data_IF_664261480219
#
_entry.id   IF_664261480219
#
_cell.length_a   1.000
_cell.length_b   1.000
_cell.length_c   1.000
_cell.angle_alpha   90.00
_cell.angle_beta   90.00
_cell.angle_gamma   90.00
#
_symmetry.space_group_name_H-M   'P 1'
#
loop_
_entity.id
_entity.type
_entity.pdbx_description
1 polymer ?
#
# COMPACT_ATOMS: atom_id res chain seq x y z
N UNK A 1 -12.14 61.43 17.88
CA UNK A 1 -12.47 60.27 18.59
C UNK A 1 -11.96 58.85 17.86
N UNK A 2 -11.03 58.18 18.10
CA UNK A 2 -10.24 57.18 17.54
C UNK A 2 -10.67 55.56 18.44
N UNK A 3 -11.27 55.14 17.96
CA UNK A 3 -11.62 53.80 18.51
C UNK A 3 -10.35 52.33 18.48
N UNK A 4 -9.74 51.97 19.31
CA UNK A 4 -9.38 50.95 19.37
C UNK A 4 -9.67 49.88 19.34
N UNK A 5 -9.32 48.92 18.26
CA UNK A 5 -9.89 47.71 18.28
C UNK A 5 -9.53 46.87 19.41
N UNK A 6 -10.39 45.80 19.94
CA UNK A 6 -9.76 45.17 20.67
C UNK A 6 -8.48 44.41 20.02
N UNK A 7 -7.77 43.62 20.83
CA UNK A 7 -6.28 42.96 20.70
C UNK A 7 -6.95 40.92 19.61
N UNK A 8 -6.36 40.97 18.40
CA UNK A 8 -6.53 39.58 18.22
C UNK A 8 -6.67 38.61 18.94
N UNK A 9 -7.55 37.68 18.74
CA UNK A 9 -7.41 36.18 19.41
C UNK A 9 -6.09 35.86 19.19
N UNK A 10 -5.69 34.67 20.29
CA UNK A 10 -4.53 34.08 20.60
C UNK A 10 -4.18 33.47 19.55
N UNK A 11 -3.68 32.44 18.79
CA UNK A 11 -3.31 31.55 17.88
C UNK A 11 -3.56 30.38 18.62
N UNK A 12 -4.61 29.59 18.80
CA UNK A 12 -4.51 28.09 19.30
C UNK A 12 -2.96 27.63 19.38
N UNK A 13 -2.74 26.60 20.54
CA UNK A 13 -1.69 25.96 20.91
C UNK A 13 -1.69 25.26 19.78
N UNK A 14 -0.98 24.73 18.50
CA UNK A 14 -0.42 23.98 17.74
C UNK A 14 0.02 22.56 18.53
N UNK A 15 -1.32 21.54 18.44
CA UNK A 15 -0.95 20.38 19.03
C UNK A 15 0.56 19.79 19.14
N UNK A 16 1.07 19.67 20.50
CA UNK A 16 2.49 19.25 20.75
C UNK A 16 2.74 17.59 20.12
N UNK A 17 3.38 17.42 19.57
CA UNK A 17 4.18 16.03 19.23
C UNK A 17 4.06 14.78 20.68
N UNK A 18 3.44 13.96 20.70
CA UNK A 18 3.91 12.72 21.51
C UNK A 18 4.86 11.95 21.23
N UNK A 19 5.78 12.36 22.30
CA UNK A 19 6.88 11.29 21.87
C UNK A 19 7.31 10.48 22.94
N UNK A 20 7.13 8.70 22.78
CA UNK A 20 7.26 7.78 23.45
C UNK A 20 9.20 6.75 23.06
N UNK A 21 9.31 7.22 24.12
CA UNK A 21 10.87 5.89 24.21
C UNK A 21 10.63 4.52 24.69
N UNK A 22 11.00 3.81 23.92
CA UNK A 22 11.35 2.24 24.11
C UNK A 22 12.19 1.44 24.06
N UNK A 23 12.61 0.41 24.53
CA UNK A 23 13.81 -0.71 24.05
C UNK A 23 14.53 -0.29 24.69
N UNK A 24 14.72 0.95 25.86
CA UNK A 24 16.22 1.61 26.48
C UNK A 24 17.16 0.72 27.04
N UNK A 25 18.48 0.60 26.53
CA UNK A 25 19.64 -0.22 27.18
C UNK A 25 20.45 0.77 27.51
N UNK A 26 20.90 0.65 28.67
CA UNK A 26 22.09 2.04 29.22
C UNK A 26 23.36 0.87 29.58
N UNK A 27 24.35 1.29 29.11
CA UNK A 27 25.52 0.98 29.36
C UNK A 27 26.47 1.73 30.00
N UNK A 28 27.20 1.61 31.36
CA UNK A 28 28.55 2.07 31.83
C UNK A 28 29.53 2.12 31.27
N UNK A 29 30.16 3.50 30.57
CA UNK A 29 31.75 2.65 30.32
C UNK A 29 32.64 3.09 30.98
N UNK A 30 32.82 4.28 31.99
CA UNK A 30 32.79 4.77 33.30
C UNK A 30 31.81 4.80 34.56
N UNK A 31 32.19 5.47 35.79
CA UNK A 31 31.48 5.49 36.78
C UNK A 31 30.90 7.11 36.32
N UNK A 32 31.54 7.34 35.81
CA UNK A 32 31.17 9.00 35.32
C UNK A 32 30.67 9.32 33.65
N UNK A 33 31.15 7.99 32.49
CA UNK A 33 30.23 7.93 31.47
C UNK A 33 29.47 6.97 31.09
N UNK A 34 28.17 7.06 30.79
CA UNK A 34 27.24 6.06 30.12
C UNK A 34 26.66 6.19 28.68
N UNK A 35 26.10 5.31 27.98
CA UNK A 35 25.88 5.44 26.57
C UNK A 35 24.28 4.49 26.89
N UNK A 36 23.29 5.43 26.55
CA UNK A 36 21.80 5.43 26.39
C UNK A 36 21.52 4.42 25.02
N UNK A 37 21.38 3.49 24.46
CA UNK A 37 20.67 3.16 23.11
C UNK A 37 19.14 2.81 23.49
N UNK A 38 18.66 3.29 22.53
CA UNK A 38 16.90 2.56 22.41
C UNK A 38 15.94 3.43 21.32
N UNK A 39 14.75 3.09 21.03
CA UNK A 39 13.86 3.39 19.88
C UNK A 39 13.13 4.54 20.29
N UNK A 40 12.48 5.41 19.32
CA UNK A 40 12.18 6.19 19.35
C UNK A 40 10.56 6.60 18.68
N UNK A 41 9.33 6.57 19.18
CA UNK A 41 8.38 6.86 18.34
C UNK A 41 7.52 8.18 18.90
N UNK A 42 7.32 9.09 17.77
CA UNK A 42 7.11 10.50 17.75
C UNK A 42 5.49 10.31 16.92
N UNK A 43 4.63 10.53 17.17
CA UNK A 43 3.19 10.97 16.79
C UNK A 43 2.38 12.52 16.84
N UNK A 44 3.12 12.90 15.42
CA UNK A 44 2.60 14.07 15.06
C UNK A 44 0.84 14.46 15.12
N UNK A 45 0.09 15.06 15.78
CA UNK A 45 -1.36 15.37 15.77
C UNK A 45 -1.88 15.64 14.68
N UNK A 46 -2.40 14.88 13.63
CA UNK A 46 -3.21 14.72 12.29
C UNK A 46 -2.31 14.44 11.74
N UNK A 47 -0.78 13.52 11.56
CA UNK A 47 -0.01 13.09 11.06
C UNK A 47 0.41 11.54 11.12
N UNK A 48 1.48 10.82 10.27
CA UNK A 48 1.68 9.73 10.69
C UNK A 48 2.57 9.62 11.98
N UNK A 49 2.40 8.08 12.74
CA UNK A 49 3.53 8.05 13.55
C UNK A 49 4.85 8.19 13.06
N UNK A 50 5.58 8.32 13.57
CA UNK A 50 7.99 8.14 12.92
C UNK A 50 8.34 7.40 13.83
N UNK A 51 9.53 6.70 13.17
CA UNK A 51 9.60 5.88 14.58
C UNK A 51 11.05 6.08 14.11
N UNK A 52 12.12 5.77 15.13
CA UNK A 52 13.19 6.25 14.93
C UNK A 52 14.47 5.66 16.00
N UNK A 53 15.38 5.48 16.11
CA UNK A 53 16.68 4.26 17.04
C UNK A 53 16.96 6.06 17.39
N UNK A 54 17.77 6.14 18.67
CA UNK A 54 19.02 6.94 18.97
C UNK A 54 19.71 5.58 19.84
N UNK A 55 20.81 6.68 20.09
CA UNK A 55 22.10 6.72 21.23
C UNK A 55 22.79 8.16 21.77
N UNK A 56 22.37 7.87 22.97
CA UNK A 56 22.47 9.17 23.99
C UNK A 56 24.14 9.35 24.61
N UNK A 57 24.87 9.73 24.77
CA UNK A 57 26.33 9.31 25.47
C UNK A 57 26.01 9.98 27.10
N UNK A 58 25.78 10.04 27.85
CA UNK A 58 25.85 10.83 29.44
C UNK A 58 26.99 11.20 29.99
N UNK A 59 26.98 12.03 30.43
CA UNK A 59 28.71 12.69 30.97
C UNK A 59 28.37 12.81 32.23
N UNK A 60 29.00 12.31 33.68
CA UNK A 60 28.58 12.98 34.96
C UNK A 60 29.55 14.01 35.37
N UNK A 61 29.05 15.60 35.58
CA UNK A 61 29.64 16.50 36.01
C UNK A 61 29.27 17.42 36.67
N UNK A 62 29.59 17.56 38.09
CA UNK A 62 29.32 18.86 38.65
C UNK A 62 27.78 17.83 39.57
N UNK A 63 28.39 16.68 39.89
CA UNK A 63 27.25 15.71 40.63
C UNK A 63 25.80 15.70 39.83
N UNK A 64 25.82 16.23 38.63
CA UNK A 64 24.37 15.55 37.72
C UNK A 64 24.68 14.91 36.71
N UNK A 65 24.16 13.79 35.88
CA UNK A 65 24.33 13.94 34.79
C UNK A 65 23.82 14.88 33.57
N UNK A 66 24.46 14.86 32.72
CA UNK A 66 24.64 15.71 31.45
C UNK A 66 24.66 15.06 29.94
N UNK A 67 24.10 15.37 29.31
CA UNK A 67 23.41 14.62 27.82
C UNK A 67 24.91 15.15 27.29
N UNK A 68 25.61 14.33 26.81
CA UNK A 68 27.28 15.52 26.20
C UNK A 68 26.78 15.30 24.94
N UNK A 69 26.63 13.69 23.99
CA UNK A 69 26.10 13.58 22.32
C UNK A 69 24.75 12.96 22.53
N UNK A 70 23.77 13.42 21.62
CA UNK A 70 22.84 12.47 21.16
C UNK A 70 23.13 12.15 19.37
N UNK A 71 22.79 11.19 19.26
CA UNK A 71 22.96 10.29 17.52
C UNK A 71 21.27 9.95 17.81
N UNK A 72 20.86 10.12 16.57
CA UNK A 72 19.59 9.81 15.78
C UNK A 72 19.62 9.46 14.40
N UNK A 73 19.04 8.53 14.33
CA UNK A 73 18.78 7.38 13.17
C UNK A 73 17.66 7.14 12.60
N UNK A 74 16.74 6.70 11.42
CA UNK A 74 15.78 6.84 11.27
C UNK A 74 15.56 5.19 12.27
N UNK A 75 14.28 5.06 12.23
CA UNK A 75 14.06 3.40 12.84
C UNK A 75 14.48 2.51 11.52
N UNK A 76 14.35 1.07 11.62
CA UNK A 76 14.16 0.49 10.87
C UNK A 76 12.96 0.31 9.92
N UNK A 77 12.90 0.85 8.66
CA UNK A 77 11.59 0.95 8.22
C UNK A 77 11.07 -0.46 7.67
N UNK A 78 9.88 -0.91 8.19
CA UNK A 78 9.58 -2.02 8.22
C UNK A 78 9.73 -2.47 6.72
N UNK A 79 10.52 -3.87 6.38
CA UNK A 79 11.07 -4.74 5.23
C UNK A 79 9.90 -4.35 4.42
N UNK A 80 9.93 -4.74 2.83
CA UNK A 80 8.97 -4.51 1.66
C UNK A 80 7.44 -5.92 2.49
N UNK A 81 8.50 -6.69 3.09
CA UNK A 81 7.25 -7.68 3.08
C UNK A 81 6.18 -7.42 4.52
N UNK A 82 6.96 -6.29 5.20
CA UNK A 82 5.76 -6.12 6.24
C UNK A 82 4.84 -5.09 6.26
N UNK A 83 5.18 -4.19 4.80
CA UNK A 83 4.45 -3.00 4.67
C UNK A 83 3.43 -3.80 3.09
N UNK A 84 3.77 -5.03 3.06
CA UNK A 84 2.81 -5.64 1.83
C UNK A 84 1.94 -6.86 2.92
N UNK A 85 2.54 -7.02 4.24
CA UNK A 85 1.24 -7.81 4.65
C UNK A 85 -0.06 -7.77 4.69
N UNK A 86 -0.50 -6.38 4.73
CA UNK A 86 -1.85 -6.45 4.27
C UNK A 86 -2.50 -6.69 2.99
N UNK A 87 -1.88 -7.13 1.96
CA UNK A 87 -2.28 -7.90 0.78
C UNK A 87 -1.76 -9.26 0.39
N UNK A 88 -1.75 -9.60 1.64
CA UNK A 88 -1.39 -11.50 1.65
C UNK A 88 -2.38 -12.46 1.36
N UNK A 89 -4.08 -11.40 1.78
CA UNK A 89 -4.81 -12.04 0.90
C UNK A 89 -4.98 -12.49 0.04
N UNK A 90 -4.16 -11.47 -1.24
CA UNK A 90 -4.36 -11.68 -2.66
C UNK A 90 -3.95 -12.88 -3.27
N UNK A 91 -2.51 -13.47 -2.22
CA UNK A 91 -2.05 -14.93 -2.74
C UNK A 91 -2.71 -15.97 -3.01
N UNK A 92 -2.74 -16.79 -4.18
CA UNK A 92 -3.21 -17.73 -4.38
C UNK A 92 -3.65 -17.56 -5.72
N UNK A 93 -4.55 -18.83 -6.47
CA UNK A 93 -5.41 -18.58 -7.42
C UNK A 93 -6.92 -17.99 -7.37
N UNK A 94 -7.50 -17.66 -8.55
CA UNK A 94 -8.57 -16.87 -8.71
C UNK A 94 -9.69 -17.09 -9.91
N UNK A 95 -10.60 -17.18 -9.76
CA UNK A 95 -11.30 -17.36 -10.82
C UNK A 95 -12.32 -15.99 -10.79
N UNK A 96 -12.32 -15.02 -12.02
CA UNK A 96 -13.29 -13.92 -11.57
C UNK A 96 -14.36 -14.07 -12.06
N UNK A 97 -15.46 -13.86 -11.62
CA UNK A 97 -16.60 -14.13 -12.19
C UNK A 97 -17.75 -12.83 -12.47
N UNK A 98 -18.69 -12.53 -13.64
CA UNK A 98 -19.26 -11.23 -12.97
C UNK A 98 -20.52 -10.78 -11.79
N UNK A 99 -20.62 -9.97 -11.37
CA UNK A 99 -22.25 -9.35 -10.95
C UNK A 99 -23.38 -9.41 -11.49
N UNK A 100 -24.15 -10.32 -11.60
CA UNK A 100 -25.30 -10.27 -12.24
C UNK A 100 -25.68 -11.18 -13.13
N UNK A 101 -26.82 -11.12 -13.15
CA UNK A 101 -27.50 -12.47 -14.20
C UNK A 101 -27.19 -12.36 -15.46
N UNK A 102 -27.04 -13.41 -16.13
CA UNK A 102 -26.56 -13.49 -17.83
C UNK A 102 -27.80 -12.78 -18.52
N UNK A 103 -28.06 -11.44 -19.06
CA UNK A 103 -29.47 -12.03 -19.73
C UNK A 103 -29.41 -13.00 -21.10
N UNK A 104 -30.55 -13.37 -21.21
CA UNK A 104 -30.58 -14.69 -22.00
C UNK A 104 -30.18 -15.06 -23.23
N UNK A 105 -30.35 -13.69 -24.31
CA UNK A 105 -28.99 -13.32 -25.20
C UNK A 105 -27.86 -12.73 -24.78
N UNK A 106 -27.18 -12.52 -24.12
CA UNK A 106 -25.93 -11.81 -23.73
C UNK A 106 -24.90 -12.60 -24.36
N UNK A 107 -24.17 -12.30 -25.25
CA UNK A 107 -23.04 -12.95 -25.52
C UNK A 107 -22.24 -13.47 -24.70
N UNK A 108 -21.62 -14.71 -25.23
CA UNK A 108 -20.48 -15.28 -24.32
C UNK A 108 -19.32 -14.65 -23.75
N UNK A 109 -18.84 -14.62 -22.43
CA UNK A 109 -18.27 -13.61 -21.83
C UNK A 109 -16.60 -14.06 -21.70
N UNK A 110 -15.52 -13.68 -21.60
CA UNK A 110 -14.80 -14.31 -21.49
C UNK A 110 -13.76 -14.53 -20.05
N UNK A 111 -13.24 -15.74 -20.04
CA UNK A 111 -13.48 -16.20 -18.88
C UNK A 111 -11.70 -15.24 -18.12
N UNK A 112 -11.76 -14.83 -17.22
CA UNK A 112 -10.66 -14.11 -16.26
C UNK A 112 -10.01 -14.93 -15.16
N UNK A 113 -8.65 -15.37 -15.29
CA UNK A 113 -7.73 -16.04 -14.47
C UNK A 113 -6.78 -15.13 -13.98
N UNK A 114 -7.22 -15.63 -12.75
CA UNK A 114 -5.69 -14.91 -11.94
C UNK A 114 -5.40 -15.67 -10.91
N UNK A 115 -3.55 -15.46 -11.01
CA UNK A 115 -2.67 -16.27 -9.90
C UNK A 115 -1.63 -15.07 -9.25
N UNK A 116 -1.70 -15.03 -8.44
CA UNK A 116 -1.12 -13.91 -7.60
C UNK A 116 0.06 -15.07 -6.31
N UNK A 117 1.82 -14.63 -6.52
CA UNK A 117 2.40 -15.26 -5.68
C UNK A 117 3.27 -14.31 -5.12
N UNK A 118 4.24 -14.27 -4.20
CA UNK A 118 5.53 -13.52 -3.64
C UNK A 118 6.39 -14.04 -4.13
N UNK A 119 7.07 -12.89 -4.71
CA UNK A 119 8.66 -12.87 -4.86
C UNK A 119 9.69 -14.11 -4.32
N UNK A 120 10.84 -14.57 -4.37
CA UNK A 120 11.45 -15.13 -3.87
C UNK A 120 11.97 -14.13 -2.84
N UNK A 121 12.52 -13.08 -2.76
CA UNK A 121 12.51 -12.48 -1.77
C UNK A 121 11.16 -11.72 -0.64
N UNK A 122 10.25 -11.33 -1.17
CA UNK A 122 8.93 -11.84 -0.53
C UNK A 122 8.71 -9.91 -0.31
N UNK A 123 9.32 -9.61 -1.39
CA UNK A 123 9.63 -7.96 -1.42
C UNK A 123 8.56 -7.50 -2.61
N UNK A 124 8.04 -8.10 -3.42
CA UNK A 124 6.81 -8.19 -4.29
C UNK A 124 5.36 -8.96 -4.43
N UNK A 125 4.81 -8.79 -4.78
CA UNK A 125 3.39 -9.45 -5.29
C UNK A 125 3.95 -9.47 -6.23
N UNK A 126 3.58 -10.49 -7.42
CA UNK A 126 3.64 -11.25 -8.81
C UNK A 126 2.47 -11.60 -9.18
N UNK A 127 1.44 -11.09 -9.56
CA UNK A 127 0.25 -11.16 -10.42
C UNK A 127 -0.03 -11.17 -11.36
N UNK A 128 -0.20 -12.78 -12.04
CA UNK A 128 -0.53 -12.86 -13.20
C UNK A 128 -2.24 -13.32 -13.86
N UNK A 129 -2.64 -12.41 -14.76
CA UNK A 129 -4.13 -12.17 -15.13
C UNK A 129 -4.08 -12.75 -16.82
N UNK A 130 -4.64 -13.64 -17.20
CA UNK A 130 -5.42 -14.84 -18.32
C UNK A 130 -6.21 -14.33 -18.54
N UNK A 131 -6.57 -13.47 -19.40
CA UNK A 131 -8.16 -13.33 -20.24
C UNK A 131 -8.26 -14.13 -21.32
N UNK A 132 -9.37 -15.30 -21.56
CA UNK A 132 -9.68 -16.57 -22.65
C UNK A 132 -10.93 -15.86 -22.86
N UNK A 133 -10.95 -15.77 -24.35
CA UNK A 133 -11.86 -15.36 -25.31
C UNK A 133 -13.16 -16.23 -25.47
N UNK A 134 -14.05 -16.57 -25.57
CA UNK A 134 -15.38 -17.68 -25.32
C UNK A 134 -14.81 -18.37 -26.29
N UNK A 135 -15.10 -19.81 -26.30
CA UNK A 135 -14.31 -20.96 -26.69
C UNK A 135 -13.09 -21.32 -27.22
N UNK A 136 -12.22 -20.33 -26.64
CA UNK A 136 -10.18 -20.38 -26.87
C UNK A 136 -10.03 -21.16 -25.52
N UNK A 137 -9.12 -21.76 -26.09
CA UNK A 137 -8.40 -22.67 -25.25
C UNK A 137 -6.80 -21.92 -24.35
N UNK A 138 -6.83 -20.64 -25.56
CA UNK A 138 -5.45 -20.09 -25.53
C UNK A 138 -5.87 -18.40 -24.37
N UNK A 139 -5.32 -17.88 -23.44
CA UNK A 139 -5.19 -16.60 -23.45
C UNK A 139 -5.08 -15.48 -24.48
N UNK A 140 -6.07 -14.81 -24.97
CA UNK A 140 -5.96 -13.85 -25.94
C UNK A 140 -5.17 -12.74 -24.86
N UNK A 141 -5.26 -12.34 -23.69
CA UNK A 141 -4.80 -11.01 -23.44
C UNK A 141 -3.91 -12.12 -22.17
N UNK A 142 -2.29 -11.31 -21.53
CA UNK A 142 -1.89 -11.82 -20.48
C UNK A 142 -1.28 -10.49 -19.69
N UNK A 143 -1.94 -10.14 -18.82
CA UNK A 143 -1.09 -9.11 -18.28
C UNK A 143 -0.46 -9.34 -16.83
N UNK A 144 1.15 -9.25 -16.75
CA UNK A 144 1.45 -9.30 -15.69
C UNK A 144 2.06 -8.28 -14.61
N UNK A 145 1.80 -8.00 -13.49
CA UNK A 145 1.99 -7.33 -12.81
C UNK A 145 2.94 -7.42 -11.76
N UNK A 146 3.28 -6.22 -10.84
CA UNK A 146 4.07 -6.67 -9.85
C UNK A 146 3.82 -5.44 -8.75
N UNK A 147 3.58 -5.64 -8.00
CA UNK A 147 3.11 -4.79 -6.69
C UNK A 147 3.76 -4.86 -5.67
N UNK A 148 4.27 -3.69 -4.80
CA UNK A 148 5.74 -3.58 -4.40
C UNK A 148 5.36 -1.83 -3.14
N UNK A 149 6.25 -1.86 -2.30
CA UNK A 149 6.50 -0.51 -1.48
C UNK A 149 7.60 0.35 -2.37
N UNK A 150 7.12 1.43 -2.47
CA UNK A 150 7.66 2.44 -2.95
C UNK A 150 8.73 2.78 -2.03
N UNK A 151 9.62 3.24 -1.40
CA UNK A 151 10.33 3.90 -0.58
C UNK A 151 10.76 5.03 -0.98
N UNK A 152 10.09 6.09 -1.98
CA UNK A 152 10.80 6.98 -2.67
C UNK A 152 9.14 8.05 -2.65
N UNK A 153 7.88 7.40 -3.02
CA UNK A 153 6.58 7.94 -2.64
C UNK A 153 5.87 7.34 -1.37
N UNK A 154 6.53 6.78 -0.74
CA UNK A 154 6.37 6.01 0.52
C UNK A 154 4.54 5.33 0.32
N UNK A 155 4.66 5.00 -0.94
CA UNK A 155 3.21 4.05 -1.09
C UNK A 155 3.92 2.66 -1.50
N UNK A 156 2.58 1.94 -1.54
CA UNK A 156 2.07 0.99 -2.35
C UNK A 156 2.18 1.42 -3.26
N UNK A 157 2.99 0.41 -4.72
CA UNK A 157 3.01 0.64 -6.50
C UNK A 157 2.71 -0.52 -6.86
N UNK A 158 2.07 -0.32 -8.19
CA UNK A 158 1.84 -1.13 -9.11
C UNK A 158 2.56 -0.98 -10.78
N UNK A 159 3.35 -1.97 -11.00
CA UNK A 159 3.11 -2.16 -12.45
C UNK A 159 3.10 -2.93 -13.46
N UNK A 160 2.26 -2.83 -14.40
CA UNK A 160 1.74 -3.69 -15.34
C UNK A 160 1.81 -3.57 -16.70
N UNK A 161 2.27 -5.30 -17.20
CA UNK A 161 2.88 -5.26 -18.90
C UNK A 161 1.70 -6.47 -19.28
N UNK A 162 0.86 -6.17 -20.41
CA UNK A 162 0.10 -6.84 -21.41
C UNK A 162 0.75 -7.47 -22.01
N UNK A 163 0.61 -8.62 -22.44
CA UNK A 163 1.08 -9.30 -23.83
C UNK A 163 1.02 -8.58 -25.43
N UNK A 164 0.09 -7.81 -25.28
CA UNK A 164 -0.29 -6.93 -26.46
C UNK A 164 0.25 -5.69 -26.12
N UNK A 165 1.42 -5.47 -25.87
CA UNK A 165 2.24 -4.09 -25.49
C UNK A 165 1.86 -3.08 -25.18
N UNK A 166 0.88 -3.56 -24.39
CA UNK A 166 0.22 -1.86 -23.16
C UNK A 166 0.74 -2.15 -21.61
N UNK A 167 1.27 -0.98 -21.18
CA UNK A 167 1.51 -0.77 -19.95
C UNK A 167 1.17 0.34 -18.77
N UNK A 168 1.25 -0.13 -17.98
CA UNK A 168 0.93 0.91 -16.96
C UNK A 168 1.16 0.91 -15.64
N UNK A 169 0.90 2.03 -14.40
CA UNK A 169 0.77 1.84 -13.13
C UNK A 169 0.27 2.19 -12.29
N UNK A 170 0.01 1.70 -11.14
CA UNK A 170 -1.08 1.95 -10.08
C UNK A 170 -0.62 2.67 -8.87
N UNK A 171 -1.07 3.17 -8.34
CA UNK A 171 -0.84 3.74 -6.63
C UNK A 171 -1.96 3.00 -5.70
N UNK A 172 -1.95 2.24 -4.85
CA UNK A 172 -2.23 1.72 -3.66
C UNK A 172 -2.67 2.74 -2.68
N UNK A 173 -4.01 2.94 -2.07
CA UNK A 173 -4.38 3.09 -0.78
C UNK A 173 -5.45 2.38 -0.18
N UNK A 174 -5.07 2.22 1.30
CA UNK A 174 -6.18 1.41 2.08
C UNK A 174 -7.64 2.90 2.51
N UNK A 175 -8.79 1.90 1.97
CA UNK A 175 -9.90 2.36 2.53
C UNK A 175 -10.49 1.82 3.84
N UNK A 176 -10.61 2.03 4.73
CA UNK A 176 -11.34 0.91 5.30
C UNK A 176 -10.68 -0.50 5.21
N UNK A 177 -11.96 -1.46 4.71
CA UNK A 177 -12.14 -2.47 4.54
C UNK A 177 -11.58 -3.21 2.86
N UNK A 178 -11.33 -1.83 2.16
CA UNK A 178 -10.80 -1.63 1.03
C UNK A 178 -9.58 -1.37 0.76
N UNK A 179 -9.06 -2.25 -0.71
CA UNK A 179 -8.22 -1.43 -1.16
C UNK A 179 -8.32 -0.47 -2.28
N UNK A 180 -7.73 0.41 -2.82
CA UNK A 180 -8.15 1.03 -3.79
C UNK A 180 -7.03 1.49 -4.50
N UNK A 181 -6.63 0.85 -5.81
CA UNK A 181 -5.77 1.06 -6.70
C UNK A 181 -6.15 2.22 -7.81
N UNK A 182 -5.63 3.29 -7.72
CA UNK A 182 -5.75 4.50 -9.38
C UNK A 182 -4.53 3.80 -9.97
N UNK A 183 -5.35 3.56 -10.74
CA UNK A 183 -4.13 2.86 -12.38
C UNK A 183 -4.44 4.18 -13.11
N UNK A 184 -2.91 4.31 -14.08
CA UNK A 184 -3.11 4.46 -15.36
C UNK A 184 -2.08 3.68 -16.24
N UNK A 185 -2.61 3.75 -17.38
CA UNK A 185 -2.23 2.63 -18.37
C UNK A 185 -2.20 3.11 -20.05
N UNK A 186 -1.30 2.89 -20.56
CA UNK A 186 -0.94 2.84 -22.21
C UNK A 186 -1.17 1.92 -22.95
N UNK A 187 -2.03 1.65 -23.70
CA UNK A 187 -2.75 1.24 -24.74
C UNK A 187 -1.89 0.74 -25.94
N UNK A 188 -1.56 -0.17 -26.55
CA UNK A 188 -1.01 -0.49 -27.42
C UNK A 188 -1.01 0.46 -28.97
N UNK A 189 -2.61 1.18 -29.29
CA UNK A 189 -2.39 2.09 -29.87
C UNK A 189 -2.10 3.56 -29.40
N UNK A 190 -1.09 3.26 -28.37
CA UNK A 190 -0.73 4.85 -27.52
C UNK A 190 -2.29 5.97 -26.67
N UNK A 191 -3.30 5.27 -26.83
CA UNK A 191 -4.73 5.47 -25.78
C UNK A 191 -4.12 5.41 -24.39
N UNK A 192 -4.73 6.49 -23.42
CA UNK A 192 -4.28 6.48 -22.20
C UNK A 192 -5.71 5.91 -21.34
N UNK A 193 -5.77 5.26 -20.18
CA UNK A 193 -6.77 4.44 -19.45
C UNK A 193 -6.42 5.24 -18.41
N UNK A 194 -7.40 5.75 -17.61
CA UNK A 194 -7.55 5.72 -16.02
C UNK A 194 -8.44 4.97 -15.31
N UNK A 195 -8.34 4.13 -13.93
CA UNK A 195 -9.34 3.74 -12.90
C UNK A 195 -9.22 3.87 -11.73
N UNK A 196 -10.35 3.30 -11.13
CA UNK A 196 -9.93 3.25 -9.91
C UNK A 196 -10.42 1.50 -9.99
N UNK A 197 -9.68 0.74 -9.11
CA UNK A 197 -9.80 -0.24 -9.04
C UNK A 197 -9.99 -0.63 -7.39
N UNK A 198 -11.24 -1.08 -6.76
CA UNK A 198 -11.79 -1.33 -5.70
C UNK A 198 -11.76 -2.78 -5.58
N UNK A 199 -10.72 -3.27 -4.40
CA UNK A 199 -10.84 -4.51 -3.83
C UNK A 199 -11.01 -4.84 -2.53
N UNK A 200 -12.61 -5.18 -2.52
CA UNK A 200 -13.10 -5.89 -0.60
C UNK A 200 -13.12 -6.98 -0.65
N UNK A 201 -12.02 -7.60 0.50
CA UNK A 201 -12.07 -9.04 0.46
C UNK A 201 -13.02 -9.53 1.78
N UNK A 202 -13.64 -10.45 1.92
CA UNK A 202 -14.33 -10.79 2.58
C UNK A 202 -13.41 -11.91 3.80
N UNK A 203 -12.18 -11.64 3.63
CA UNK A 203 -11.91 -12.56 4.82
C UNK A 203 -11.49 -14.11 4.67
N UNK A 204 -11.98 -14.39 3.50
CA UNK A 204 -12.18 -16.17 3.36
C UNK A 204 -11.77 -16.00 1.83
N UNK A 205 -12.45 -16.67 0.72
CA UNK A 205 -12.17 -16.84 -0.72
C UNK A 205 -13.08 -15.94 -1.60
N UNK A 206 -13.51 -14.62 -1.10
CA UNK A 206 -14.17 -14.07 -2.18
C UNK A 206 -13.58 -12.35 -1.97
N UNK A 207 -13.26 -12.29 -3.30
CA UNK A 207 -13.03 -10.42 -3.42
C UNK A 207 -14.01 -9.91 -4.36
N UNK A 208 -15.11 -9.06 -3.75
CA UNK A 208 -15.27 -7.88 -5.10
C UNK A 208 -13.93 -7.02 -5.56
N UNK A 209 -14.41 -7.30 -6.76
CA UNK A 209 -13.43 -5.98 -7.64
C UNK A 209 -14.49 -5.46 -8.58
N UNK A 210 -14.52 -4.14 -8.08
CA UNK A 210 -15.37 -2.56 -8.83
C UNK A 210 -13.98 -2.04 -9.68
N UNK A 211 -14.02 -1.67 -11.21
CA UNK A 211 -13.37 -1.45 -11.51
C UNK A 211 -14.37 0.15 -12.58
N UNK A 212 -13.80 0.89 -12.00
CA UNK A 212 -14.47 2.63 -12.05
C UNK A 212 -13.21 3.45 -13.14
N UNK A 213 -13.68 3.62 -14.41
CA UNK A 213 -13.22 4.34 -15.54
C UNK A 213 -13.07 6.11 -14.74
N UNK A 214 -12.03 6.28 -15.16
CA UNK A 214 -12.03 7.59 -14.53
C UNK A 214 -11.25 9.05 -15.96
N UNK A 215 -10.86 8.36 -17.01
CA UNK A 215 -11.21 8.88 -18.40
C UNK A 215 -10.31 7.98 -19.62
N UNK A 216 -11.46 7.63 -20.51
CA UNK A 216 -11.21 7.42 -21.76
C UNK A 216 -11.82 8.21 -22.47
N UNK A 217 -11.50 9.34 -23.40
CA UNK A 217 -12.34 10.30 -23.96
C UNK A 217 -13.50 10.69 -23.69
N UNK A 218 -13.99 10.60 -24.77
CA UNK A 218 -15.78 11.32 -24.86
C UNK A 218 -16.71 10.35 -24.37
N UNK A 219 -16.07 9.22 -24.22
CA UNK A 219 -17.15 7.58 -23.69
C UNK A 219 -16.98 7.66 -22.07
N UNK A 220 -18.18 7.89 -21.41
CA UNK A 220 -18.31 7.32 -20.51
C UNK A 220 -18.26 5.52 -20.33
N UNK A 221 -17.49 4.89 -20.49
CA UNK A 221 -17.01 3.49 -20.19
C UNK A 221 -18.25 3.15 -18.42
N UNK A 222 -18.99 2.11 -18.38
CA UNK A 222 -19.41 1.50 -17.59
C UNK A 222 -18.95 1.38 -17.08
N UNK A 223 -19.02 1.44 -15.13
CA UNK A 223 -18.56 0.60 -14.21
C UNK A 223 -18.47 -1.06 -14.06
N UNK A 224 -17.58 -1.99 -13.99
CA UNK A 224 -17.40 -3.38 -14.40
C UNK A 224 -17.24 -3.64 -12.88
N UNK A 225 -18.16 -4.62 -12.33
CA UNK A 225 -18.53 -4.86 -10.96
C UNK A 225 -18.14 -6.81 -11.33
N UNK A 226 -17.09 -7.00 -10.52
CA UNK A 226 -17.16 -8.37 -10.39
C UNK A 226 -16.63 -9.16 -9.38
N UNK A 227 -16.35 -10.52 -8.90
CA UNK A 227 -16.39 -11.27 -7.80
C UNK A 227 -14.98 -12.43 -8.24
N UNK A 228 -14.06 -12.13 -7.13
CA UNK A 228 -12.87 -12.62 -7.47
C UNK A 228 -13.49 -14.14 -6.58
N UNK A 229 -13.24 -15.41 -7.09
CA UNK A 229 -13.23 -16.71 -6.31
C UNK A 229 -12.17 -17.34 -6.23
N UNK A 230 -11.95 -17.68 -5.22
CA UNK A 230 -10.48 -18.62 -4.74
C UNK A 230 -10.58 -20.04 -4.72
N UNK A 231 -9.83 -20.31 -5.82
CA UNK A 231 -9.93 -21.46 -6.71
C UNK A 231 -9.49 -22.75 -5.33
N UNK A 232 -9.94 -23.40 -5.12
CA UNK A 232 -9.43 -24.48 -4.29
C UNK A 232 -7.75 -24.52 -4.51
N UNK A 233 -6.87 -24.85 -3.47
CA UNK A 233 -5.71 -25.03 -3.82
C UNK A 233 -5.84 -26.59 -3.86
N UNK A 234 -5.39 -27.53 -5.49
CA UNK A 234 -5.52 -28.84 -5.66
C UNK A 234 -4.58 -29.75 -4.34
N UNK A 235 -4.91 -30.08 -3.65
CA UNK A 235 -4.18 -31.14 -2.67
C UNK A 235 -2.68 -31.38 -3.30
N UNK A 236 -1.74 -30.86 -3.28
CA UNK A 236 -0.72 -31.05 -3.79
C UNK A 236 -0.03 -32.59 -3.60
N UNK A 237 -0.29 -33.57 -5.09
CA UNK A 237 0.54 -34.37 -5.15
C UNK A 237 1.86 -33.88 -4.98
#
# INVERSE_FOLDING_TARGET
>A
TVSLAPPSAQPAAAARPDITVRETAIRFITDDVAIEDGTVEVRIPGGAALEGRFSATWVRHEGGWKLAALREARGNEPSGAERLADLDWMVGDWSVVDEGAAAPDAAEKPTIELAVRWNAGRTFLLRDMKIIAPGAKEPAVHVTQRIGWDPLSRSLRSWGFSSDGGHGEATWIRDGGSWVARTAFVEPDGSQTSALNIYTYDGKDRCTWRSLPTHVGQEHTPQVNKTLIRKPQGAGR
#
